data_IF_152233692691
#
_entry.id   IF_152233692691
#
_cell.length_a   1.000
_cell.length_b   1.000
_cell.length_c   1.000
_cell.angle_alpha   90.00
_cell.angle_beta   90.00
_cell.angle_gamma   90.00
#
_symmetry.space_group_name_H-M   'P 1'
#
loop_
_entity.id
_entity.type
_entity.pdbx_description
1 polymer ?
#
# COMPACT_ATOMS: atom_id res chain seq x y z
N UNK A 1 4.99 19.11 -68.38
CA UNK A 1 4.94 19.40 -67.09
C UNK A 1 3.43 18.87 -66.77
N UNK A 2 2.95 17.54 -66.03
CA UNK A 2 1.91 17.12 -65.98
C UNK A 2 1.31 17.58 -64.45
N UNK A 3 0.23 17.91 -64.19
CA UNK A 3 -0.42 19.08 -63.39
C UNK A 3 -1.27 17.98 -62.40
N UNK A 4 -0.61 17.61 -61.22
CA UNK A 4 -0.72 16.48 -60.52
C UNK A 4 -1.85 17.53 -59.83
N UNK A 5 -3.23 16.62 -59.55
CA UNK A 5 -4.44 17.22 -59.08
C UNK A 5 -3.63 16.85 -57.47
N UNK A 6 -3.62 17.74 -56.42
CA UNK A 6 -3.92 17.52 -55.17
C UNK A 6 -4.89 17.31 -54.80
N UNK A 7 -5.89 16.13 -54.07
CA UNK A 7 -6.70 15.73 -53.76
C UNK A 7 -7.24 16.42 -52.30
N UNK A 8 -7.83 17.66 -52.13
CA UNK A 8 -8.06 18.21 -51.40
C UNK A 8 -9.11 16.97 -50.36
N UNK A 9 -9.09 17.65 -48.75
CA UNK A 9 -10.38 16.78 -48.16
C UNK A 9 -11.28 17.75 -48.29
N UNK A 10 -12.84 17.29 -48.30
CA UNK A 10 -13.54 17.87 -47.87
C UNK A 10 -14.04 18.95 -46.42
N UNK A 11 -14.38 19.83 -46.26
CA UNK A 11 -15.09 20.29 -44.87
C UNK A 11 -15.48 19.15 -44.17
N UNK A 12 -16.44 18.48 -44.64
CA UNK A 12 -17.56 17.78 -44.54
C UNK A 12 -16.69 16.07 -44.33
N UNK A 13 -15.61 15.72 -44.36
CA UNK A 13 -15.17 14.69 -44.19
C UNK A 13 -14.62 15.07 -42.62
N UNK A 14 -13.61 16.09 -42.38
CA UNK A 14 -12.99 16.38 -41.33
C UNK A 14 -14.40 16.40 -40.35
N UNK A 15 -15.17 17.61 -40.71
CA UNK A 15 -16.34 17.45 -39.54
C UNK A 15 -16.56 16.05 -39.28
N UNK A 16 -16.87 14.95 -39.85
CA UNK A 16 -17.40 13.38 -39.64
C UNK A 16 -16.59 13.28 -38.29
N UNK A 17 -14.82 12.95 -38.98
CA UNK A 17 -14.59 12.22 -38.21
C UNK A 17 -13.92 12.79 -36.83
N UNK A 18 -13.94 14.17 -36.49
CA UNK A 18 -13.57 14.72 -35.26
C UNK A 18 -15.37 14.61 -34.67
N UNK A 19 -15.93 14.44 -35.12
CA UNK A 19 -17.44 14.81 -34.04
C UNK A 19 -17.61 12.93 -33.88
N UNK A 20 -17.25 12.32 -34.72
CA UNK A 20 -16.58 10.32 -34.15
C UNK A 20 -16.10 10.05 -33.08
N UNK A 21 -14.46 11.20 -33.30
CA UNK A 21 -13.60 10.62 -32.32
C UNK A 21 -14.31 11.62 -31.44
N UNK A 22 -14.48 12.70 -31.37
CA UNK A 22 -15.62 13.51 -30.03
C UNK A 22 -16.19 12.12 -28.99
N UNK A 23 -17.15 11.66 -29.97
CA UNK A 23 -18.47 10.96 -29.26
C UNK A 23 -17.25 9.28 -28.37
N UNK A 24 -16.27 8.99 -28.98
CA UNK A 24 -15.39 7.46 -28.60
C UNK A 24 -14.42 8.02 -27.80
N UNK A 25 -14.36 9.23 -27.72
CA UNK A 25 -13.57 9.50 -26.20
C UNK A 25 -13.91 9.76 -25.11
N UNK A 26 -14.73 10.46 -25.19
CA UNK A 26 -16.47 10.92 -24.28
C UNK A 26 -16.21 9.26 -23.47
N UNK A 27 -16.84 8.18 -24.45
CA UNK A 27 -16.86 6.92 -23.71
C UNK A 27 -16.11 6.45 -23.26
N UNK A 28 -15.12 6.42 -23.92
CA UNK A 28 -13.66 5.99 -23.38
C UNK A 28 -13.21 6.39 -21.55
N UNK A 29 -13.17 7.56 -21.76
CA UNK A 29 -12.78 8.50 -20.17
C UNK A 29 -13.28 7.86 -19.30
N UNK A 30 -14.56 7.69 -19.10
CA UNK A 30 -15.49 7.24 -17.77
C UNK A 30 -14.74 5.84 -17.51
N UNK A 31 -14.80 4.79 -18.07
CA UNK A 31 -13.79 3.46 -18.16
C UNK A 31 -12.63 3.46 -17.64
N UNK A 32 -11.80 4.59 -18.00
CA UNK A 32 -10.34 4.54 -17.72
C UNK A 32 -10.26 4.92 -16.42
N UNK A 33 -11.41 5.70 -15.53
CA UNK A 33 -11.00 5.88 -14.33
C UNK A 33 -11.21 4.76 -12.93
N UNK A 34 -12.37 4.21 -14.07
CA UNK A 34 -12.87 2.29 -12.79
C UNK A 34 -11.66 1.68 -13.01
N UNK A 35 -10.76 1.65 -14.36
CA UNK A 35 -9.78 0.43 -14.45
C UNK A 35 -8.88 1.26 -13.28
N UNK A 36 -8.06 2.22 -13.77
CA UNK A 36 -7.12 3.03 -12.61
C UNK A 36 -7.20 2.21 -11.27
N UNK A 37 -8.17 2.36 -10.51
CA UNK A 37 -8.48 2.16 -9.37
C UNK A 37 -8.06 0.73 -9.03
N UNK A 38 -9.17 -0.50 -9.69
CA UNK A 38 -8.81 -1.64 -9.76
C UNK A 38 -7.53 -2.31 -9.73
N UNK A 39 -6.52 -1.56 -10.87
CA UNK A 39 -5.37 -1.67 -11.25
C UNK A 39 -4.62 -1.72 -9.73
N UNK A 40 -4.58 0.22 -9.12
CA UNK A 40 -4.08 -0.31 -8.07
C UNK A 40 -4.04 -0.75 -6.78
N UNK A 41 -5.58 -1.58 -6.30
CA UNK A 41 -6.15 -2.36 -5.42
C UNK A 41 -5.35 -3.38 -5.73
N UNK A 42 -5.20 -4.47 -7.24
CA UNK A 42 -4.67 -5.41 -7.18
C UNK A 42 -2.66 -5.45 -7.10
N UNK A 43 -2.71 -4.29 -7.41
CA UNK A 43 -1.30 -3.87 -6.69
C UNK A 43 -0.72 -4.18 -5.46
N UNK A 44 -1.89 -3.36 -4.49
CA UNK A 44 -1.77 -3.40 -3.03
C UNK A 44 -2.05 -5.08 -2.48
N UNK A 45 -2.97 -5.65 -2.94
CA UNK A 45 -3.16 -6.85 -2.68
C UNK A 45 -1.44 -7.79 -3.10
N UNK A 46 -0.88 -7.48 -4.10
CA UNK A 46 0.20 -7.90 -4.54
C UNK A 46 1.03 -7.56 -3.26
N UNK A 47 1.53 -6.35 -3.01
CA UNK A 47 2.47 -5.78 -2.22
C UNK A 47 2.20 -6.64 -0.68
N UNK A 48 0.83 -6.86 -0.59
CA UNK A 48 0.99 -7.45 0.74
C UNK A 48 1.31 -9.01 1.02
N UNK A 49 0.87 -9.70 -0.27
CA UNK A 49 1.38 -11.20 -0.24
C UNK A 49 2.98 -11.22 -0.36
N UNK A 50 3.53 -9.96 -0.43
CA UNK A 50 4.84 -10.11 -0.50
C UNK A 50 5.66 -9.73 1.55
N UNK A 51 5.07 -8.12 1.41
CA UNK A 51 5.16 -8.43 3.09
C UNK A 51 4.99 -9.43 3.86
N UNK A 52 3.63 -10.14 3.67
CA UNK A 52 3.46 -11.48 4.53
C UNK A 52 4.48 -12.57 4.56
N UNK A 53 4.75 -12.73 3.26
CA UNK A 53 5.69 -13.96 3.14
C UNK A 53 7.03 -13.36 3.63
N UNK A 54 7.61 -11.86 4.00
CA UNK A 54 8.88 -11.28 4.30
C UNK A 54 8.75 -11.32 5.65
N UNK A 55 7.55 -11.34 6.62
CA UNK A 55 7.38 -11.68 7.66
C UNK A 55 7.08 -12.82 8.40
N UNK A 56 6.73 -13.77 7.44
CA UNK A 56 6.67 -15.23 7.84
C UNK A 56 8.02 -15.76 7.61
N UNK A 57 9.17 -15.12 6.90
CA UNK A 57 10.47 -15.68 6.69
C UNK A 57 11.24 -15.11 8.10
N UNK A 58 11.02 -13.69 8.54
CA UNK A 58 11.66 -13.23 9.83
C UNK A 58 11.43 -13.91 10.45
N UNK A 59 9.12 -14.52 10.77
CA UNK A 59 9.24 -14.87 12.03
C UNK A 59 9.92 -16.75 12.12
N UNK A 60 10.49 -16.85 10.95
CA UNK A 60 10.65 -19.13 10.82
C UNK A 60 12.39 -18.25 11.68
N UNK A 61 12.96 -17.12 11.35
CA UNK A 61 14.16 -17.31 12.11
C UNK A 61 14.52 -16.60 13.58
N UNK A 62 13.46 -15.52 13.76
CA UNK A 62 13.38 -15.04 15.27
C UNK A 62 12.15 -15.33 16.23
N UNK A 63 11.32 -16.01 15.43
CA UNK A 63 10.57 -16.56 16.14
C UNK A 63 9.61 -15.53 17.05
N UNK A 64 9.57 -14.43 16.69
CA UNK A 64 8.71 -13.39 16.73
C UNK A 64 8.86 -12.81 15.43
N UNK A 65 7.56 -11.02 15.66
CA UNK A 65 7.23 -10.44 14.48
C UNK A 65 7.66 -9.18 15.10
N UNK A 66 8.38 -8.14 14.21
CA UNK A 66 9.17 -6.96 14.38
C UNK A 66 7.92 -5.97 14.92
N UNK A 67 8.04 -5.36 16.45
CA UNK A 67 7.71 -4.46 17.16
C UNK A 67 7.14 -3.42 16.68
N UNK A 68 6.68 -2.80 17.56
CA UNK A 68 6.61 -1.14 17.00
C UNK A 68 7.58 0.00 17.54
N UNK A 69 8.48 -0.35 17.69
CA UNK A 69 9.84 0.48 18.31
C UNK A 69 10.68 1.37 17.34
N UNK A 70 11.29 2.24 17.86
CA UNK A 70 12.57 2.87 17.10
C UNK A 70 13.86 1.70 17.38
N UNK A 71 14.86 1.93 16.89
CA UNK A 71 15.85 0.77 16.97
C UNK A 71 16.70 1.87 17.52
N UNK A 72 16.55 3.30 17.73
CA UNK A 72 17.70 4.13 18.73
C UNK A 72 17.64 4.52 19.89
N UNK A 73 16.29 4.67 20.21
CA UNK A 73 15.87 5.16 21.34
C UNK A 73 14.50 3.98 22.20
N UNK A 74 14.53 2.97 21.41
CA UNK A 74 13.16 2.37 21.92
C UNK A 74 11.75 2.94 22.26
N UNK A 75 11.81 4.17 21.40
CA UNK A 75 10.67 5.08 20.93
C UNK A 75 8.97 4.11 20.62
N UNK A 76 8.15 4.05 21.09
CA UNK A 76 7.26 3.75 20.48
C UNK A 76 6.87 4.68 19.02
N UNK A 77 6.94 3.77 17.64
CA UNK A 77 6.44 4.34 16.55
C UNK A 77 5.39 3.73 15.89
N UNK A 78 4.95 4.88 14.57
CA UNK A 78 4.00 3.70 13.84
C UNK A 78 4.75 3.84 12.61
N UNK A 79 4.78 2.14 12.22
CA UNK A 79 5.17 1.44 11.07
C UNK A 79 3.89 2.01 10.14
N UNK A 80 3.66 3.01 9.23
CA UNK A 80 2.71 3.35 8.07
C UNK A 80 4.15 3.20 6.59
N UNK A 81 3.41 3.10 5.63
CA UNK A 81 4.24 3.23 4.28
C UNK A 81 4.15 4.76 4.02
N UNK A 82 3.19 5.91 4.79
CA UNK A 82 3.39 7.15 4.32
C UNK A 82 4.65 7.92 5.71
N UNK A 83 4.59 7.03 6.55
CA UNK A 83 5.74 7.75 7.93
C UNK A 83 5.82 8.50 8.74
N UNK A 84 4.98 8.04 9.83
CA UNK A 84 5.30 9.14 11.66
C UNK A 84 5.78 8.88 12.49
N UNK A 85 6.05 9.61 12.97
CA UNK A 85 6.37 9.16 14.62
C UNK A 85 5.25 9.78 15.42
N UNK A 86 5.44 9.23 16.30
CA UNK A 86 3.75 8.84 17.82
C UNK A 86 3.67 10.14 18.49
N UNK A 87 4.73 11.26 18.23
CA UNK A 87 4.51 12.12 19.21
C UNK A 87 3.33 13.26 18.18
N UNK A 88 3.15 12.95 17.10
CA UNK A 88 1.63 13.57 16.35
C UNK A 88 0.88 12.12 15.70
N UNK A 89 0.78 11.28 16.74
CA UNK A 89 0.20 9.94 16.17
C UNK A 89 -0.22 9.37 15.01
N UNK A 90 -0.59 7.98 14.90
CA UNK A 90 -0.15 7.26 13.70
C UNK A 90 -1.86 7.80 12.77
N UNK A 91 -1.74 8.30 11.30
CA UNK A 91 -2.24 9.61 11.19
C UNK A 91 -3.60 9.90 11.44
N UNK A 92 -3.87 11.29 11.73
CA UNK A 92 -5.01 12.06 11.40
C UNK A 92 -4.73 13.80 11.48
N UNK A 93 -3.81 14.00 10.75
CA UNK A 93 -2.90 15.52 10.70
C UNK A 93 -1.62 15.07 9.64
N UNK A 94 -2.09 16.06 8.53
CA UNK A 94 -1.29 16.28 7.37
C UNK A 94 0.36 16.85 7.94
N UNK A 95 1.15 16.43 9.36
CA UNK A 95 1.85 17.10 9.69
C UNK A 95 3.22 16.08 10.39
N UNK A 96 3.30 14.65 9.26
CA UNK A 96 4.57 13.79 9.11
C UNK A 96 5.59 14.69 8.92
N UNK A 97 6.59 15.34 10.02
CA UNK A 97 7.16 16.62 10.16
C UNK A 97 8.62 15.79 10.04
N UNK A 98 9.04 14.97 10.03
CA UNK A 98 10.38 14.34 10.40
C UNK A 98 10.78 13.18 9.35
N UNK A 99 9.71 12.40 8.44
CA UNK A 99 9.72 11.69 7.85
C UNK A 99 9.53 12.14 6.54
N UNK A 100 10.44 11.59 5.15
CA UNK A 100 10.42 12.17 3.95
C UNK A 100 9.36 11.02 3.53
N UNK A 101 8.18 12.12 3.39
CA UNK A 101 6.46 11.68 2.67
C UNK A 101 6.91 11.30 1.98
N UNK A 102 6.23 9.81 2.18
CA UNK A 102 5.70 8.53 0.70
C UNK A 102 6.78 7.41 0.69
N UNK A 103 7.07 7.34 2.61
CA UNK A 103 8.27 6.44 2.79
C UNK A 103 7.85 5.59 4.17
N UNK A 104 7.88 4.08 4.84
CA UNK A 104 8.50 3.57 5.94
C UNK A 104 9.42 4.72 6.74
N UNK A 105 8.94 4.76 8.07
CA UNK A 105 9.76 4.81 8.94
C UNK A 105 11.33 4.25 8.91
N UNK A 106 12.09 5.09 8.80
CA UNK A 106 13.57 4.24 8.40
C UNK A 106 13.98 3.45 9.75
N UNK A 107 14.03 4.30 10.67
CA UNK A 107 14.23 3.95 12.16
C UNK A 107 13.74 3.01 12.62
N UNK A 108 12.36 2.66 12.44
CA UNK A 108 11.66 1.50 12.94
C UNK A 108 11.98 -0.30 12.98
N UNK A 109 11.61 -0.75 13.80
CA UNK A 109 12.21 -1.64 14.31
C UNK A 109 11.58 -2.90 13.12
N UNK A 110 10.38 -2.48 12.45
CA UNK A 110 9.50 -3.17 10.94
C UNK A 110 10.56 -2.84 10.23
N UNK A 111 11.15 -1.42 9.58
CA UNK A 111 11.71 -1.28 8.48
C UNK A 111 13.43 -2.18 8.74
N UNK A 112 13.75 -1.82 9.77
CA UNK A 112 15.34 -2.21 10.32
C UNK A 112 14.93 -4.12 10.03
N UNK A 113 14.56 -4.58 10.55
CA UNK A 113 14.19 -6.03 10.81
C UNK A 113 13.81 -6.86 9.58
N UNK A 114 13.32 -6.31 8.46
CA UNK A 114 12.72 -6.63 7.36
C UNK A 114 13.62 -6.32 5.80
N UNK A 115 13.74 -4.99 6.00
CA UNK A 115 14.97 -4.54 4.77
C UNK A 115 16.45 -4.28 5.25
N UNK A 116 17.65 -4.30 5.07
CA UNK A 116 17.34 -5.05 3.40
C UNK A 116 17.47 -6.77 3.23
N UNK A 117 17.22 -7.06 4.58
CA UNK A 117 17.71 -8.65 4.26
C UNK A 117 16.84 -9.92 4.02
N UNK A 118 15.33 -9.37 4.01
CA UNK A 118 14.45 -10.15 3.59
C UNK A 118 13.24 -9.85 2.40
N UNK A 119 13.11 -8.33 2.23
CA UNK A 119 13.31 -7.47 1.27
C UNK A 119 14.02 -6.38 0.74
N UNK A 120 14.19 -6.12 0.09
CA UNK A 120 15.10 -4.84 -0.83
C UNK A 120 14.88 -3.87 -0.29
N UNK A 121 13.74 -3.50 -0.16
CA UNK A 121 12.73 -2.69 0.23
C UNK A 121 11.30 -2.36 0.61
N UNK A 122 10.55 -2.48 1.34
CA UNK A 122 9.10 -2.39 2.00
C UNK A 122 8.50 -1.35 0.78
N UNK A 123 7.29 -2.21 0.44
CA UNK A 123 6.21 -1.42 -0.64
C UNK A 123 5.86 -0.43 -0.21
N UNK A 124 5.08 0.73 -0.76
CA UNK A 124 4.55 1.60 -0.51
C UNK A 124 3.11 1.82 -1.11
N UNK A 125 1.61 2.13 -0.85
CA UNK A 125 0.81 2.57 -1.74
C UNK A 125 1.21 3.15 -2.92
N UNK A 126 0.30 2.77 -3.83
CA UNK A 126 0.74 3.19 -4.98
C UNK A 126 0.27 5.12 -5.22
N UNK A 127 -1.03 5.60 -4.12
CA UNK A 127 -1.02 6.84 -4.11
C UNK A 127 -0.11 7.35 -2.83
N UNK A 128 0.53 6.46 -1.87
CA UNK A 128 0.80 7.06 -0.54
C UNK A 128 0.73 8.33 -0.14
N UNK A 129 -0.33 8.60 0.24
CA UNK A 129 -1.20 9.89 0.60
C UNK A 129 -1.68 9.62 1.80
N UNK A 130 -2.63 10.79 2.21
CA UNK A 130 -3.24 10.91 4.12
C UNK A 130 -4.03 9.62 3.91
N UNK A 131 -4.64 9.63 2.86
CA UNK A 131 -5.93 8.29 2.92
C UNK A 131 -5.48 6.99 2.56
N UNK A 132 -4.47 6.73 1.52
CA UNK A 132 -3.75 5.88 1.20
C UNK A 132 -2.65 5.26 1.50
N UNK A 133 -2.41 4.40 2.29
CA UNK A 133 -0.81 4.08 2.83
C UNK A 133 -1.41 2.62 3.58
N UNK A 134 -0.16 2.07 3.93
CA UNK A 134 -0.11 0.27 4.41
C UNK A 134 0.17 0.82 5.97
N UNK A 135 -0.40 0.00 6.68
CA UNK A 135 -0.32 0.14 8.26
C UNK A 135 0.24 -1.25 8.76
N UNK A 136 1.05 -0.98 9.61
CA UNK A 136 1.70 -2.09 10.71
C UNK A 136 0.71 -1.97 11.95
N UNK A 137 0.84 -3.03 12.63
CA UNK A 137 0.01 -2.71 14.17
C UNK A 137 0.44 -4.52 14.63
N UNK A 138 1.51 -4.67 15.34
CA UNK A 138 1.71 -5.85 16.12
C UNK A 138 0.70 -5.92 17.35
N UNK A 139 0.87 -6.66 18.09
CA UNK A 139 0.00 -7.07 19.01
C UNK A 139 1.11 -6.00 20.18
N UNK A 140 0.23 -4.92 21.10
CA UNK A 140 0.79 -4.82 22.57
C UNK A 140 1.30 -5.70 23.63
N UNK A 141 1.29 -6.70 23.32
CA UNK A 141 1.19 -7.85 24.37
C UNK A 141 2.12 -8.82 23.50
N UNK A 142 3.53 -8.81 24.55
CA UNK A 142 4.32 -9.70 23.65
C UNK A 142 4.81 -11.16 23.85
N UNK A 143 3.62 -11.33 24.49
CA UNK A 143 3.21 -12.84 24.82
C UNK A 143 1.89 -13.44 23.67
N UNK A 144 2.16 -12.06 23.09
CA UNK A 144 0.73 -12.33 20.98
C UNK A 144 1.60 -11.76 19.97
N UNK A 145 2.14 -12.76 19.74
CA UNK A 145 3.11 -13.15 18.02
C UNK A 145 1.94 -13.15 16.74
N UNK A 146 1.57 -11.80 16.87
CA UNK A 146 0.49 -11.57 15.93
C UNK A 146 1.02 -10.07 15.50
N UNK A 147 -0.04 -9.55 14.65
CA UNK A 147 -0.30 -7.87 13.87
C UNK A 147 -1.14 -7.94 13.07
N UNK A 148 -1.55 -6.24 12.98
CA UNK A 148 -2.76 -6.11 11.74
C UNK A 148 -2.12 -5.31 10.97
N UNK A 149 -2.37 -5.89 9.57
CA UNK A 149 -1.73 -5.30 8.44
C UNK A 149 -3.30 -4.23 7.47
N UNK A 150 -3.38 -3.13 7.77
CA UNK A 150 -4.36 -2.47 7.02
C UNK A 150 -4.01 -1.25 5.75
N UNK A 151 -4.95 -2.00 5.01
CA UNK A 151 -4.72 -0.55 3.58
C UNK A 151 -6.16 -0.23 3.10
N UNK A 152 -6.03 0.76 2.65
CA UNK A 152 -7.52 1.51 1.91
C UNK A 152 -7.52 1.00 0.22
N UNK A 153 -9.24 0.75 0.26
CA UNK A 153 -9.24 0.29 -1.08
C UNK A 153 -9.71 1.36 -1.54
N UNK A 154 -9.76 1.75 -2.79
CA UNK A 154 -10.56 2.98 -3.71
C UNK A 154 -12.05 2.68 -3.95
N UNK A 155 -12.12 1.36 -3.67
CA UNK A 155 -13.93 0.87 -3.58
C UNK A 155 -14.54 1.20 -2.76
N UNK A 156 -14.27 2.29 -1.27
CA UNK A 156 -14.37 2.38 -0.46
C UNK A 156 -14.12 1.79 1.07
N UNK A 157 -13.39 0.59 0.91
CA UNK A 157 -13.21 -0.09 2.10
C UNK A 157 -12.34 -0.27 2.82
N UNK A 158 -12.05 0.16 4.27
CA UNK A 158 -10.64 -0.52 5.14
C UNK A 158 -10.73 -2.00 4.55
N UNK A 159 -9.76 -2.30 3.96
CA UNK A 159 -9.62 -3.87 4.13
C UNK A 159 -8.36 -4.05 5.41
N UNK A 160 -9.10 -4.68 6.41
CA UNK A 160 -7.83 -5.32 7.76
C UNK A 160 -8.11 -7.01 6.65
N UNK A 161 -6.40 -7.08 6.78
CA UNK A 161 -6.06 -8.17 6.53
C UNK A 161 -5.57 -8.96 8.32
N UNK A 162 -6.28 -9.33 9.19
CA UNK A 162 -5.68 -9.97 10.36
C UNK A 162 -4.77 -11.01 9.38
N UNK A 163 -3.87 -10.94 10.04
CA UNK A 163 -3.08 -12.63 10.11
C UNK A 163 -4.12 -13.78 10.16
N UNK A 164 -4.83 -14.09 9.30
CA UNK A 164 -5.55 -15.40 8.72
C UNK A 164 -4.27 -16.40 8.96
N UNK A 165 -3.64 -16.78 10.06
CA UNK A 165 -2.67 -17.72 10.35
C UNK A 165 -3.19 -18.69 11.62
N UNK A 166 -4.57 -19.47 11.03
CA UNK A 166 -5.31 -19.91 12.06
C UNK A 166 -4.47 -20.82 12.48
N UNK A 167 -3.26 -21.00 13.02
CA UNK A 167 -2.29 -21.75 13.43
C UNK A 167 -0.94 -21.62 14.28
N UNK A 168 -1.06 -20.17 14.33
CA UNK A 168 -0.01 -19.49 15.52
C UNK A 168 -0.77 -19.74 17.12
N UNK A 169 -0.15 -20.74 18.09
CA UNK A 169 -0.50 -21.24 18.90
C UNK A 169 0.82 -20.17 19.72
N UNK A 170 -0.07 -19.84 20.58
CA UNK A 170 0.91 -18.55 21.59
C UNK A 170 2.14 -19.88 22.20
N UNK A 171 3.13 -19.17 23.04
CA UNK A 171 3.91 -19.96 24.22
C UNK A 171 3.54 -20.84 25.02
N UNK A 172 2.07 -21.08 24.87
CA UNK A 172 1.43 -21.94 25.80
C UNK A 172 0.71 -22.79 24.84
N UNK A 173 0.55 -22.79 23.30
CA UNK A 173 -0.15 -24.00 22.54
C UNK A 173 -1.46 -23.46 22.26
N UNK A 174 -1.74 -22.49 22.44
CA UNK A 174 -3.33 -22.27 22.18
C UNK A 174 -3.50 -21.53 20.95
N UNK A 175 -3.88 -21.71 19.90
CA UNK A 175 -4.59 -21.03 18.99
C UNK A 175 -5.55 -19.68 19.21
N UNK A 176 -4.57 -18.52 18.98
CA UNK A 176 -5.29 -17.43 19.99
C UNK A 176 -6.17 -17.27 17.94
N UNK A 177 -7.33 -17.06 18.18
CA UNK A 177 -8.64 -16.72 16.96
C UNK A 177 -9.19 -15.60 16.98
N UNK A 178 -8.11 -14.34 17.87
CA UNK A 178 -7.96 -12.91 17.88
C UNK A 178 -6.93 -12.18 18.41
N UNK A 179 -6.70 -11.45 17.90
CA UNK A 179 -5.50 -10.67 18.11
C UNK A 179 -6.43 -9.17 18.81
N UNK A 180 -6.55 -8.57 19.98
CA UNK A 180 -6.23 -7.44 20.54
C UNK A 180 -5.53 -6.23 19.92
N UNK A 181 -5.53 -5.70 19.25
CA UNK A 181 -4.61 -4.63 18.92
C UNK A 181 -5.34 -3.39 19.62
#
# INVERSE_FOLDING_TARGET
MAYQKIRAFTIVELLVVVTIIGILAAAVSVSVLSFRGRSRDSRRAADFSTIEKTLAAYYTDHFEYPGETDSLNNNIVCDSSYGADFNTGCPPDGNASSSPLGQWYKDSTLYSSLSPTYISTLPVDPLNDTFYYYRYEPSKNPARQCFLWEYWTESGGRTNVPNNIGDLKDASGVLQTTCNF
#
